data_IF_329931790078
#
_entry.id   IF_329931790078
#
_cell.length_a   1.000
_cell.length_b   1.000
_cell.length_c   1.000
_cell.angle_alpha   90.00
_cell.angle_beta   90.00
_cell.angle_gamma   90.00
#
_symmetry.space_group_name_H-M   'P 1'
#
loop_
_entity.id
_entity.type
_entity.pdbx_description
1 polymer ?
#
# COMPACT_ATOMS: atom_id res chain seq x y z
N UNK A 1 18.37 -1.13 -2.32
CA UNK A 1 16.76 -1.76 -2.65
C UNK A 1 16.68 -1.81 -1.21
N UNK A 2 16.93 -2.26 -0.58
CA UNK A 2 15.73 -2.83 0.81
C UNK A 2 15.49 -1.36 1.12
N UNK A 3 16.18 -0.35 1.35
CA UNK A 3 15.36 0.50 2.20
C UNK A 3 14.93 1.53 1.28
N UNK A 4 14.86 1.59 -0.68
CA UNK A 4 14.44 2.23 -1.19
C UNK A 4 12.50 1.52 -1.32
N UNK A 5 12.42 0.08 -1.02
CA UNK A 5 11.48 -0.40 -0.88
C UNK A 5 10.50 -0.01 0.27
N UNK A 6 11.10 0.17 1.52
CA UNK A 6 10.90 0.36 2.80
C UNK A 6 10.33 1.93 2.72
N UNK A 7 10.91 2.82 1.88
CA UNK A 7 10.68 4.25 1.88
C UNK A 7 9.36 4.36 0.96
N UNK A 8 9.50 3.55 -0.19
CA UNK A 8 8.18 4.05 -0.82
C UNK A 8 6.70 3.07 -0.54
N UNK A 9 7.09 2.14 -0.14
CA UNK A 9 5.82 1.49 1.26
C UNK A 9 5.14 2.42 2.44
N UNK A 10 6.42 3.01 3.27
CA UNK A 10 5.98 4.16 4.00
C UNK A 10 5.33 5.45 3.71
N UNK A 11 5.87 5.93 2.37
CA UNK A 11 5.27 7.01 1.38
C UNK A 11 3.47 6.74 0.85
N UNK A 12 3.78 5.48 -0.01
CA UNK A 12 2.55 4.90 -0.14
C UNK A 12 1.64 4.47 0.72
N UNK A 13 1.81 4.51 2.34
CA UNK A 13 1.23 4.15 3.24
C UNK A 13 0.60 5.55 4.07
N UNK A 14 1.40 6.59 3.93
CA UNK A 14 0.98 7.67 3.93
C UNK A 14 0.05 8.60 3.56
N UNK A 15 0.20 8.39 1.76
CA UNK A 15 -0.11 8.88 1.03
C UNK A 15 -2.00 8.34 1.05
N UNK A 16 -2.00 6.83 1.09
CA UNK A 16 -2.82 5.67 1.09
C UNK A 16 -3.49 6.11 2.44
N UNK A 17 -3.55 6.28 3.28
CA UNK A 17 -3.91 6.88 4.86
C UNK A 17 -4.82 8.05 4.30
N UNK A 18 -3.85 8.67 3.91
CA UNK A 18 -4.54 10.43 3.44
C UNK A 18 -5.88 9.92 2.63
N UNK A 19 -5.87 9.45 1.37
CA UNK A 19 -6.39 9.25 0.92
C UNK A 19 -8.20 8.29 1.08
N UNK A 20 -7.34 7.62 2.36
CA UNK A 20 -8.73 6.38 2.63
C UNK A 20 -9.71 7.71 3.55
N UNK A 21 -8.84 8.15 4.41
CA UNK A 21 -9.50 9.67 5.07
C UNK A 21 -10.52 10.28 4.53
N UNK A 22 -9.84 11.23 3.30
CA UNK A 22 -10.67 12.00 2.61
C UNK A 22 -11.76 11.01 2.05
N UNK A 23 -11.76 10.10 1.99
CA UNK A 23 -12.98 8.67 1.27
C UNK A 23 -13.80 9.10 2.02
N UNK A 24 -13.51 8.87 3.66
CA UNK A 24 -14.81 8.58 4.73
C UNK A 24 -15.00 9.95 5.14
N UNK A 25 -14.43 11.25 4.74
CA UNK A 25 -14.96 12.32 5.01
C UNK A 25 -16.28 12.69 3.73
N UNK A 26 -15.79 12.18 2.44
CA UNK A 26 -16.76 12.36 1.59
C UNK A 26 -17.82 11.16 1.89
N UNK A 27 -18.10 10.53 2.10
CA UNK A 27 -18.87 9.51 2.96
C UNK A 27 -20.11 10.20 4.33
N UNK A 28 -19.92 11.25 4.30
CA UNK A 28 -20.71 11.96 5.70
C UNK A 28 -19.88 11.40 6.67
N UNK A 29 -18.21 11.09 7.18
CA UNK A 29 -17.93 11.41 8.04
C UNK A 29 -18.03 9.98 9.16
N UNK A 30 -16.77 10.11 10.16
CA UNK A 30 -17.35 8.61 10.42
C UNK A 30 -18.47 8.06 11.26
N UNK A 31 -19.13 9.51 12.18
CA UNK A 31 -20.64 9.23 12.44
C UNK A 31 -21.45 7.91 11.25
N UNK A 32 -21.36 8.40 9.79
CA UNK A 32 -22.25 7.77 8.89
C UNK A 32 -21.32 6.82 8.15
N UNK A 33 -20.41 6.65 7.98
CA UNK A 33 -19.68 5.69 7.95
C UNK A 33 -19.32 4.35 7.96
N UNK A 34 -20.15 3.79 7.68
CA UNK A 34 -19.84 2.08 8.27
C UNK A 34 -18.23 1.70 8.52
N UNK A 35 -18.02 1.33 9.31
CA UNK A 35 -16.45 0.83 9.43
C UNK A 35 -16.13 -0.44 8.57
N UNK A 36 -16.96 -0.73 7.86
CA UNK A 36 -17.17 -1.79 6.61
C UNK A 36 -16.57 -0.63 5.37
N UNK A 37 -16.46 0.63 5.51
CA UNK A 37 -16.38 1.36 4.63
C UNK A 37 -15.26 2.02 3.60
N UNK A 38 -15.40 2.13 2.26
CA UNK A 38 -14.36 1.83 1.67
C UNK A 38 -13.25 2.46 2.17
N UNK A 39 -13.15 3.57 2.67
CA UNK A 39 -11.83 4.41 3.01
C UNK A 39 -11.43 3.88 4.53
N UNK A 40 -11.80 3.18 5.36
CA UNK A 40 -11.74 2.38 6.40
C UNK A 40 -10.66 1.14 5.99
N UNK A 41 -11.35 0.66 4.86
CA UNK A 41 -10.25 -0.59 4.30
C UNK A 41 -9.25 0.14 3.68
N UNK A 42 -9.24 1.34 3.38
CA UNK A 42 -8.15 1.96 2.73
C UNK A 42 -7.34 2.30 3.28
N UNK A 43 -6.99 2.84 4.76
CA UNK A 43 -6.36 2.87 5.73
C UNK A 43 -5.74 1.53 6.21
N UNK A 44 -6.80 0.72 6.63
CA UNK A 44 -5.78 -0.17 6.72
C UNK A 44 -4.94 -1.14 6.22
N UNK A 45 -5.27 -0.86 4.95
CA UNK A 45 -4.59 -1.84 3.96
C UNK A 45 -2.68 -1.32 3.89
N UNK A 46 -3.13 0.39 4.24
CA UNK A 46 -2.18 1.33 3.90
C UNK A 46 -0.97 1.44 5.11
N UNK A 47 -1.96 1.11 6.12
CA UNK A 47 -0.37 0.93 7.64
C UNK A 47 -0.01 -0.18 7.08
N UNK A 48 -0.81 -1.59 6.69
CA UNK A 48 -0.23 -2.82 6.47
C UNK A 48 0.75 -2.99 5.15
N UNK A 49 0.70 -1.68 4.44
CA UNK A 49 1.81 -2.01 3.01
C UNK A 49 3.22 -1.61 4.08
N UNK A 50 3.21 -0.58 5.05
CA UNK A 50 4.47 -0.43 5.79
C UNK A 50 5.15 -1.19 6.10
N UNK A 51 3.89 -2.38 7.06
CA UNK A 51 4.70 -3.53 7.35
C UNK A 51 5.14 -4.16 6.41
N UNK A 52 4.78 -4.28 5.44
CA UNK A 52 4.84 -5.13 3.87
C UNK A 52 6.33 -5.07 3.80
N UNK A 53 6.43 -3.46 3.52
CA UNK A 53 7.67 -2.77 2.53
C UNK A 53 9.00 -3.27 3.91
N UNK A 54 8.79 -3.39 4.89
CA UNK A 54 9.45 -4.11 6.37
C UNK A 54 10.54 -5.35 5.95
N UNK A 55 9.39 -5.90 6.00
CA UNK A 55 9.60 -7.27 5.73
C UNK A 55 10.02 -8.11 4.14
N UNK A 56 10.32 -7.10 3.42
CA UNK A 56 10.37 -7.10 2.59
C UNK A 56 12.59 -7.85 2.31
N UNK A 57 12.56 -7.51 3.12
CA UNK A 57 14.63 -8.16 3.68
C UNK A 57 14.52 -9.15 3.78
N UNK A 58 13.49 -9.82 4.23
CA UNK A 58 13.16 -11.40 4.42
C UNK A 58 12.65 -11.95 3.46
N UNK A 59 11.42 -11.86 3.10
CA UNK A 59 10.29 -12.09 1.96
C UNK A 59 10.02 -11.42 1.36
N UNK A 60 11.00 -10.95 0.22
CA UNK A 60 11.18 -10.23 -0.75
C UNK A 60 9.71 -10.54 -1.49
N UNK A 61 9.16 -11.67 -2.07
CA UNK A 61 8.62 -11.90 -3.04
C UNK A 61 6.88 -11.86 -2.26
N UNK A 62 6.76 -12.49 -0.97
CA UNK A 62 5.79 -11.81 -0.35
C UNK A 62 5.37 -10.44 -0.08
N UNK A 63 6.19 -9.76 -0.21
CA UNK A 63 5.90 -9.14 0.48
C UNK A 63 5.89 -7.96 -1.25
N UNK A 64 6.58 -8.30 -2.32
CA UNK A 64 6.21 -7.86 -3.32
C UNK A 64 5.29 -7.74 -3.97
N UNK A 65 4.49 -8.70 -3.71
CA UNK A 65 2.73 -9.18 -3.90
C UNK A 65 1.95 -8.55 -3.22
N UNK A 66 2.06 -9.09 -1.89
CA UNK A 66 1.26 -7.99 -1.37
C UNK A 66 1.24 -6.19 -1.48
N UNK A 67 2.24 -5.42 -1.62
CA UNK A 67 2.41 -4.38 -1.69
C UNK A 67 1.80 -4.19 -3.62
N UNK A 68 1.81 -4.90 -4.46
CA UNK A 68 0.62 -4.94 -5.72
C UNK A 68 -0.21 -5.03 -5.42
N UNK A 69 -1.00 -5.96 -4.76
CA UNK A 69 -1.88 -6.29 -4.44
C UNK A 69 -2.98 -5.27 -3.27
N UNK A 70 -2.06 -4.46 -2.06
CA UNK A 70 -2.71 -3.59 -1.74
C UNK A 70 -2.57 -2.22 -3.14
N UNK A 71 -1.99 -2.11 -4.04
CA UNK A 71 -2.05 -0.95 -4.81
C UNK A 71 -3.06 -0.89 -5.79
N UNK A 72 -3.39 -2.01 -6.17
CA UNK A 72 -4.77 -2.50 -6.87
C UNK A 72 -6.03 -2.16 -6.16
N UNK A 73 -6.28 -2.95 -5.17
CA UNK A 73 -7.50 -3.18 -3.83
C UNK A 73 -7.27 -1.53 -3.20
N UNK A 74 -6.68 -0.85 -3.19
CA UNK A 74 -6.74 0.72 -3.07
C UNK A 74 -7.90 1.31 -4.01
N UNK A 75 -6.83 1.24 -5.20
CA UNK A 75 -7.78 1.73 -6.46
C UNK A 75 -8.89 1.33 -6.48
N UNK A 76 -9.39 0.23 -6.43
CA UNK A 76 -10.60 -0.50 -6.59
C UNK A 76 -11.71 0.37 -5.48
N UNK A 77 -10.61 0.60 -3.90
CA UNK A 77 -12.41 0.98 -3.22
C UNK A 77 -12.38 2.88 -2.84
N UNK A 78 -11.04 3.28 -3.52
CA UNK A 78 -10.73 4.79 -3.36
C UNK A 78 -10.63 5.82 -4.80
N UNK A 79 -10.37 5.01 -5.85
CA UNK A 79 -10.63 5.12 -7.21
C UNK A 79 -9.03 6.28 -7.14
N UNK A 80 -9.56 7.29 -7.97
CA UNK A 80 -8.04 8.69 -8.22
C UNK A 80 -7.85 9.32 -6.66
N UNK A 81 -8.33 8.79 -5.83
CA UNK A 81 -7.71 9.35 -4.52
C UNK A 81 -6.24 8.54 -3.97
N UNK A 82 -6.47 7.50 -4.66
CA UNK A 82 -5.21 6.83 -3.80
C UNK A 82 -4.37 6.81 -5.26
N UNK A 83 -4.39 7.58 -6.03
CA UNK A 83 -3.43 7.47 -7.02
C UNK A 83 -1.77 7.96 -6.86
N UNK A 84 -1.46 8.61 -5.72
CA UNK A 84 -0.30 8.58 -5.53
C UNK A 84 -0.16 7.32 -4.66
N UNK A 85 -0.33 6.96 -3.88
CA UNK A 85 -0.36 5.59 -3.20
C UNK A 85 -0.01 4.35 -4.02
N UNK A 86 -1.16 4.45 -4.90
CA UNK A 86 -0.46 3.69 -5.92
C UNK A 86 0.51 3.72 -6.86
N UNK A 87 1.36 4.30 -7.09
CA UNK A 87 2.55 4.99 -7.64
C UNK A 87 3.49 4.54 -6.84
N UNK A 88 3.67 4.88 -5.63
CA UNK A 88 4.41 4.60 -4.46
C UNK A 88 4.49 2.86 -4.20
N UNK A 89 3.34 2.36 -3.87
CA UNK A 89 3.24 0.39 -3.96
C UNK A 89 3.39 -0.25 -4.63
N UNK A 90 3.38 0.40 -5.87
CA UNK A 90 3.54 -0.18 -7.36
C UNK A 90 5.33 -0.17 -7.43
N UNK A 91 5.76 0.76 -7.00
CA UNK A 91 7.21 0.66 -7.43
C UNK A 91 8.08 0.18 -5.86
N UNK A 92 7.36 0.02 -5.15
CA UNK A 92 7.65 -0.95 -3.87
C UNK A 92 7.68 -2.57 -3.81
N UNK A 93 6.64 -2.90 -4.57
CA UNK A 93 6.55 -3.99 -4.84
C UNK A 93 7.12 -4.57 -5.92
N UNK A 94 7.20 -4.11 -7.35
CA UNK A 94 8.24 -4.17 -8.44
C UNK A 94 9.79 -4.49 -7.88
N UNK A 95 10.00 -3.21 -7.27
CA UNK A 95 11.86 -3.52 -6.85
C UNK A 95 11.78 -4.51 -5.66
N UNK A 96 10.73 -4.57 -5.01
CA UNK A 96 10.77 -5.86 -4.43
C UNK A 96 11.05 -7.77 -5.07
N UNK A 97 9.95 -7.55 -5.92
CA UNK A 97 10.24 -8.91 -6.35
C UNK A 97 11.12 -8.60 -7.65
N UNK A 98 12.00 -7.88 -8.00
CA UNK A 98 13.37 -7.88 -8.30
C UNK A 98 14.64 -8.52 -7.36
N UNK A 99 14.05 -7.55 -6.06
CA UNK A 99 15.12 -8.33 -4.99
C UNK A 99 15.20 -9.53 -4.99
N UNK A 100 13.96 -10.40 -4.99
CA UNK A 100 13.52 -11.82 -4.82
C UNK A 100 14.24 -12.61 -5.70
N UNK A 101 14.26 -11.98 -7.09
CA UNK A 101 15.08 -12.78 -8.62
C UNK A 101 16.23 -12.84 -8.08
N UNK A 102 17.10 -11.53 -8.02
CA UNK A 102 18.39 -11.15 -7.87
C UNK A 102 18.46 -12.09 -6.70
N UNK A 103 17.93 -12.24 -5.31
CA UNK A 103 18.51 -13.67 -4.48
C UNK A 103 18.42 -14.92 -4.76
N UNK A 104 17.00 -15.32 -5.74
CA UNK A 104 16.91 -16.78 -5.86
C UNK A 104 18.38 -16.80 -6.83
N UNK A 105 19.03 -16.09 -7.49
CA UNK A 105 20.18 -16.63 -8.53
C UNK A 105 21.51 -16.47 -7.88
N UNK A 106 21.43 -16.22 -6.69
CA UNK A 106 23.31 -16.11 -5.83
C UNK A 106 23.08 -17.46 -5.07
#
# INVERSE_FOLDING_TARGET
>A
MKALILLNAILGGIFGTAGGLIQIALEGGVERADISGSGALVILISVLSIYLGYTAKKHADLSGYGLLGIAFIGVLFTGFLYIIAFAFHTAAGGLALSLARKEYYR
#
